data_IF_444794514591
#
_entry.id   IF_444794514591
#
_cell.length_a   1.000
_cell.length_b   1.000
_cell.length_c   1.000
_cell.angle_alpha   90.00
_cell.angle_beta   90.00
_cell.angle_gamma   90.00
#
_symmetry.space_group_name_H-M   'P 1'
#
loop_
_entity.id
_entity.type
_entity.pdbx_description
1 polymer ?
#
# COMPACT_ATOMS: atom_id res chain seq x y z
N UNK A 1 7.56 6.00 -9.59
CA UNK A 1 6.61 6.18 -8.41
C UNK A 1 6.32 7.19 -7.77
N UNK A 2 5.81 8.13 -7.92
CA UNK A 2 6.05 9.46 -7.26
C UNK A 2 5.23 9.16 -5.87
N UNK A 3 6.63 9.83 -4.74
CA UNK A 3 6.47 9.36 -3.43
C UNK A 3 5.22 10.49 -2.83
N UNK A 4 4.25 9.79 -2.30
CA UNK A 4 2.88 10.54 -1.25
C UNK A 4 3.63 11.42 -0.55
N UNK A 5 3.78 12.80 -0.57
CA UNK A 5 4.28 13.88 0.42
C UNK A 5 3.57 14.23 1.40
N UNK A 6 2.21 14.21 1.17
CA UNK A 6 0.81 15.38 1.59
C UNK A 6 -0.58 13.76 1.82
N UNK A 7 -0.99 14.10 3.21
CA UNK A 7 -2.10 13.41 2.95
C UNK A 7 -3.82 14.01 2.14
N UNK A 8 -3.78 13.64 1.10
CA UNK A 8 -5.22 13.72 0.64
C UNK A 8 -6.60 14.32 1.49
N UNK A 9 -6.12 13.65 2.97
CA UNK A 9 -7.70 14.07 3.93
C UNK A 9 -7.50 15.19 4.57
N UNK A 10 -6.41 15.58 5.00
CA UNK A 10 -5.86 16.45 6.41
C UNK A 10 -4.82 17.27 5.72
N UNK A 11 -4.28 17.16 4.88
CA UNK A 11 -3.25 18.11 3.81
C UNK A 11 -1.76 18.05 4.92
N UNK A 12 -1.81 17.29 5.83
CA UNK A 12 -0.51 16.83 6.65
C UNK A 12 0.59 16.20 5.58
N UNK A 13 1.99 16.59 6.71
CA UNK A 13 3.20 16.25 5.55
C UNK A 13 4.17 15.18 6.39
N UNK A 14 2.94 15.02 7.48
CA UNK A 14 3.01 13.54 8.57
C UNK A 14 2.33 12.39 7.65
N UNK A 15 3.34 11.87 6.78
CA UNK A 15 3.34 10.51 6.40
C UNK A 15 4.54 9.43 6.46
N UNK A 16 3.96 8.73 6.94
CA UNK A 16 4.78 7.10 7.15
C UNK A 16 4.86 6.42 6.12
N UNK A 17 5.94 5.72 5.74
CA UNK A 17 5.74 4.41 4.67
C UNK A 17 5.80 3.33 5.48
N UNK A 18 5.15 2.30 5.31
CA UNK A 18 5.04 0.87 5.86
C UNK A 18 5.37 0.26 4.75
N UNK A 19 6.16 -0.80 4.72
CA UNK A 19 5.71 -2.33 3.81
C UNK A 19 4.87 -2.90 4.30
N UNK A 20 3.76 -3.54 3.85
CA UNK A 20 2.78 -4.00 4.41
C UNK A 20 2.33 -5.68 2.73
N UNK A 21 1.64 -6.40 3.74
CA UNK A 21 0.91 -7.93 3.12
C UNK A 21 -0.60 -7.71 3.01
N UNK A 22 -0.84 -7.40 1.91
CA UNK A 22 -2.47 -7.63 1.76
C UNK A 22 -3.58 -9.15 1.37
N UNK A 23 -3.77 -9.58 2.39
CA UNK A 23 -4.37 -11.16 1.42
C UNK A 23 -5.65 -10.90 0.49
N UNK A 24 -5.14 -11.81 0.07
CA UNK A 24 -5.84 -11.98 -1.12
C UNK A 24 -8.04 -12.74 -0.69
N UNK A 25 -8.54 -11.89 -0.92
CA UNK A 25 -9.77 -12.46 -1.24
C UNK A 25 -10.22 -13.32 -2.24
N UNK A 26 -9.36 -13.56 -3.55
CA UNK A 26 -9.96 -14.22 -4.64
C UNK A 26 -8.85 -15.42 -4.38
N UNK A 27 -7.72 -15.38 -3.89
CA UNK A 27 -6.32 -16.32 -3.91
C UNK A 27 -6.29 -16.63 -2.31
N UNK A 28 -6.85 -17.50 -1.69
CA UNK A 28 -6.50 -18.12 -0.26
C UNK A 28 -5.13 -18.43 0.13
N UNK A 29 -4.88 -17.76 0.59
CA UNK A 29 -2.95 -17.72 1.30
C UNK A 29 -2.21 -17.24 0.62
N UNK A 30 -2.80 -15.85 -0.60
CA UNK A 30 -2.06 -15.26 -1.39
C UNK A 30 -1.97 -13.76 -0.65
N UNK A 31 -0.92 -13.37 -0.11
CA UNK A 31 -0.46 -12.12 0.39
C UNK A 31 0.26 -11.25 -0.78
N UNK A 32 -0.61 -9.51 -1.40
CA UNK A 32 0.02 -9.10 -1.99
C UNK A 32 0.87 -8.57 -1.36
N UNK A 33 2.31 -8.01 -1.49
CA UNK A 33 3.28 -6.63 -0.98
C UNK A 33 2.68 -5.45 -1.61
N UNK A 34 2.41 -4.75 -0.62
CA UNK A 34 2.23 -2.86 -0.70
C UNK A 34 3.09 -2.40 0.08
N UNK A 35 3.03 -0.96 -0.29
CA UNK A 35 3.36 -0.13 0.52
C UNK A 35 2.34 0.51 0.57
N UNK A 36 2.40 0.79 2.17
CA UNK A 36 1.26 1.47 3.04
C UNK A 36 1.99 3.28 3.40
N UNK A 37 0.92 3.92 2.98
CA UNK A 37 1.57 5.02 3.63
C UNK A 37 0.43 5.59 4.34
N UNK A 38 0.59 6.05 5.48
CA UNK A 38 -0.02 6.32 6.91
C UNK A 38 0.40 7.65 7.30
N UNK A 39 -0.69 8.71 6.62
CA UNK A 39 -1.07 9.88 7.74
C UNK A 39 -1.16 9.64 9.30
N UNK A 40 0.20 10.16 9.80
CA UNK A 40 0.49 10.15 11.42
C UNK A 40 -0.66 10.87 12.06
N UNK A 41 -1.08 11.81 11.89
CA UNK A 41 -2.32 13.28 12.18
C UNK A 41 -3.89 12.57 12.24
N UNK A 42 -4.17 12.39 10.55
CA UNK A 42 -5.36 11.42 11.31
C UNK A 42 -5.81 9.94 10.80
N UNK A 43 -4.84 9.16 10.42
CA UNK A 43 -4.59 8.03 10.49
C UNK A 43 -5.17 7.04 9.15
N UNK A 44 -5.34 8.17 7.99
CA UNK A 44 -5.53 8.06 6.52
C UNK A 44 -4.19 7.01 6.33
N UNK A 45 -4.75 6.11 5.00
CA UNK A 45 -3.72 5.54 5.05
C UNK A 45 -3.51 4.79 3.45
N UNK A 46 -3.14 5.29 2.49
CA UNK A 46 -3.40 4.74 1.19
C UNK A 46 -2.30 3.26 0.66
N UNK A 47 -2.53 2.22 -0.23
CA UNK A 47 -2.13 1.50 -0.48
C UNK A 47 -1.28 1.33 -2.01
N UNK A 48 -0.28 0.96 -2.03
CA UNK A 48 0.06 0.74 -3.26
C UNK A 48 0.88 -0.53 -3.66
N UNK A 49 0.36 -1.30 -4.46
CA UNK A 49 0.73 -2.54 -4.77
C UNK A 49 2.16 -2.55 -5.41
N UNK A 50 2.92 -3.34 -4.93
CA UNK A 50 4.01 -3.89 -6.21
C UNK A 50 3.70 -4.24 -7.45
N UNK A 51 3.17 -3.97 -8.45
CA UNK A 51 3.21 -4.84 -9.49
C UNK A 51 4.20 -5.38 -10.20
N UNK A 52 5.26 -5.45 -9.45
CA UNK A 52 6.32 -6.00 -10.18
C UNK A 52 7.01 -7.40 -9.64
N UNK A 53 6.66 -8.15 -8.72
CA UNK A 53 6.59 -9.50 -8.54
C UNK A 53 5.98 -10.83 -8.91
N UNK A 54 4.40 -9.93 -9.21
CA UNK A 54 3.58 -11.41 -9.63
C UNK A 54 4.47 -11.94 -11.19
N UNK A 55 5.23 -13.03 -11.47
CA UNK A 55 4.72 -14.12 -12.54
C UNK A 55 3.71 -14.25 -12.02
N UNK A 56 2.98 -14.04 -12.94
CA UNK A 56 1.29 -14.82 -13.71
C UNK A 56 2.10 -16.19 -14.19
N UNK A 57 1.96 -16.91 -13.14
CA UNK A 57 2.27 -18.58 -14.13
C UNK A 57 0.71 -18.58 -14.17
N UNK A 58 0.58 -18.81 -15.57
CA UNK A 58 -0.57 -19.36 -15.84
C UNK A 58 -1.23 -20.61 -15.00
N UNK A 59 -2.09 -20.55 -14.60
CA UNK A 59 -2.56 -22.51 -14.50
C UNK A 59 -3.76 -22.92 -15.31
#
# INVERSE_FOLDING_TARGET
>A
MSKVTKCVKCNSDKIQRKEVSVPSILEIGRNFPADAYVCLNCGYAELYFRELDYTTRPH
#
